data_IF_449281447564
#
_entry.id   IF_449281447564
#
_cell.length_a   1.000
_cell.length_b   1.000
_cell.length_c   1.000
_cell.angle_alpha   90.00
_cell.angle_beta   90.00
_cell.angle_gamma   90.00
#
_symmetry.space_group_name_H-M   'P 1'
#
loop_
_entity.id
_entity.type
_entity.pdbx_description
1 polymer ?
#
# COMPACT_ATOMS: atom_id res chain seq x y z
N UNK A 1 -32.32 -14.25 -24.59
CA UNK A 1 -32.01 -12.92 -23.52
C UNK A 1 -30.34 -13.21 -22.94
N UNK A 2 -29.77 -12.80 -23.08
CA UNK A 2 -28.72 -12.69 -22.34
C UNK A 2 -28.45 -11.98 -21.00
N UNK A 3 -28.44 -13.19 -20.17
CA UNK A 3 -28.15 -13.03 -18.57
C UNK A 3 -26.70 -11.85 -18.92
N UNK A 4 -26.57 -10.48 -18.46
CA UNK A 4 -25.60 -10.03 -18.28
C UNK A 4 -24.95 -10.22 -16.74
N UNK A 5 -23.92 -10.53 -17.06
CA UNK A 5 -23.12 -11.32 -15.72
C UNK A 5 -22.95 -10.14 -14.78
N UNK A 6 -23.32 -10.48 -13.26
CA UNK A 6 -23.57 -9.20 -12.48
C UNK A 6 -21.86 -9.24 -12.29
N UNK A 7 -21.24 -7.69 -12.54
CA UNK A 7 -20.05 -7.27 -12.22
C UNK A 7 -20.52 -7.32 -10.44
N UNK A 8 -19.87 -8.44 -10.06
CA UNK A 8 -19.81 -8.20 -8.54
C UNK A 8 -19.00 -7.20 -8.11
N UNK A 9 -19.47 -6.19 -7.31
CA UNK A 9 -18.21 -4.71 -6.81
C UNK A 9 -18.62 -5.27 -5.64
N UNK A 10 -17.20 -6.10 -5.39
CA UNK A 10 -15.98 -6.57 -5.05
C UNK A 10 -15.39 -5.12 -5.01
N UNK A 11 -15.35 -4.73 -3.67
CA UNK A 11 -14.56 -3.66 -3.28
C UNK A 11 -12.72 -4.06 -3.82
N UNK A 12 -12.10 -3.18 -4.65
CA UNK A 12 -10.54 -3.48 -4.82
C UNK A 12 -10.01 -3.80 -4.04
N UNK A 13 -8.87 -4.79 -4.32
CA UNK A 13 -8.24 -5.18 -2.63
C UNK A 13 -7.15 -4.44 -2.78
N UNK A 14 -7.17 -3.18 -3.46
CA UNK A 14 -5.55 -2.61 -2.88
C UNK A 14 -6.47 -1.39 -2.17
N UNK A 15 -7.64 -1.52 -1.81
CA UNK A 15 -8.17 -0.37 -0.37
C UNK A 15 -7.79 -1.11 0.98
N UNK A 16 -7.94 -2.28 0.85
CA UNK A 16 -7.54 -2.89 2.08
C UNK A 16 -6.36 -2.97 2.38
N UNK A 17 -5.70 -3.22 1.22
CA UNK A 17 -3.91 -3.31 1.42
C UNK A 17 -3.20 -1.95 2.09
N UNK A 18 -3.99 -1.06 1.19
CA UNK A 18 -3.67 0.94 1.39
C UNK A 18 -3.62 0.64 3.21
N UNK A 19 -5.15 0.44 3.10
CA UNK A 19 -5.41 0.49 5.34
C UNK A 19 -4.51 0.20 6.11
N UNK A 20 -4.09 -1.34 5.62
CA UNK A 20 -3.45 -2.19 6.42
C UNK A 20 -2.23 -1.85 6.63
N UNK A 21 -1.43 -0.68 5.08
CA UNK A 21 -0.22 -0.14 5.38
C UNK A 21 0.04 1.07 6.52
N UNK A 22 -1.58 1.80 6.10
CA UNK A 22 -1.69 3.36 6.94
C UNK A 22 -1.61 3.06 8.16
N UNK A 23 -2.42 1.82 8.75
CA UNK A 23 -2.20 1.33 10.34
C UNK A 23 -1.02 0.72 11.04
N UNK A 24 0.03 -0.02 10.26
CA UNK A 24 1.34 -0.51 10.29
C UNK A 24 2.53 1.10 10.78
N UNK A 25 1.89 1.67 9.54
CA UNK A 25 3.16 3.37 9.27
C UNK A 25 2.37 3.87 10.78
N UNK A 26 1.36 3.62 11.07
CA UNK A 26 0.85 4.45 12.55
C UNK A 26 1.34 3.85 13.72
N UNK A 27 1.10 2.54 13.82
CA UNK A 27 1.64 1.61 15.04
C UNK A 27 3.23 2.36 15.06
N UNK A 28 3.87 2.18 13.86
CA UNK A 28 5.25 2.43 13.81
C UNK A 28 5.64 3.60 14.37
N UNK A 29 4.93 4.87 13.88
CA UNK A 29 5.23 5.99 14.26
C UNK A 29 4.84 6.24 15.65
N UNK A 30 4.07 5.77 16.22
CA UNK A 30 3.82 5.50 17.85
C UNK A 30 4.86 4.63 18.76
N UNK A 31 5.14 4.06 18.21
CA UNK A 31 6.03 2.95 18.93
C UNK A 31 7.34 3.62 18.72
N UNK A 32 8.13 4.61 18.15
CA UNK A 32 9.00 5.40 18.06
C UNK A 32 9.07 6.56 18.34
N UNK A 33 8.00 6.95 18.47
CA UNK A 33 7.95 8.59 19.74
C UNK A 33 8.59 8.47 20.87
N UNK A 34 9.59 9.32 21.17
CA UNK A 34 10.27 9.39 22.67
C UNK A 34 8.90 9.42 23.16
N UNK A 35 9.15 9.06 24.46
CA UNK A 35 8.34 9.08 26.11
C UNK A 35 8.67 10.02 26.23
N UNK A 36 8.25 11.35 26.76
CA UNK A 36 8.26 12.50 26.93
C UNK A 36 9.03 12.60 28.54
N UNK A 37 9.06 11.34 29.28
CA UNK A 37 10.13 11.02 30.50
C UNK A 37 11.20 10.72 30.63
N UNK A 38 11.75 9.77 29.23
CA UNK A 38 13.31 9.48 29.35
C UNK A 38 13.67 9.71 27.70
N UNK A 39 14.95 11.13 27.71
CA UNK A 39 15.48 11.46 26.52
C UNK A 39 16.33 10.29 26.50
N UNK A 40 16.15 9.84 25.11
CA UNK A 40 16.77 8.76 24.05
C UNK A 40 16.69 7.43 24.05
N UNK A 41 16.18 6.62 25.05
CA UNK A 41 15.85 5.25 24.68
C UNK A 41 14.61 4.81 23.97
N UNK A 42 15.14 4.65 22.21
CA UNK A 42 14.00 3.82 21.41
C UNK A 42 14.31 2.90 22.24
N UNK A 43 12.82 1.46 22.30
CA UNK A 43 12.91 0.10 22.69
C UNK A 43 13.53 -0.31 21.15
N UNK A 44 14.56 -0.96 21.15
CA UNK A 44 15.02 -1.56 19.67
C UNK A 44 13.82 -2.85 19.73
N UNK A 45 13.84 -3.48 20.54
CA UNK A 45 12.51 -4.36 20.42
C UNK A 45 10.99 -4.38 19.79
N UNK A 46 11.30 -3.01 20.22
CA UNK A 46 9.57 -2.27 19.68
C UNK A 46 9.70 -1.86 18.79
N UNK A 47 10.78 -0.78 18.22
CA UNK A 47 10.97 -0.65 16.79
C UNK A 47 11.26 -1.77 15.56
N UNK A 48 12.48 -3.19 16.12
CA UNK A 48 11.81 -4.36 15.51
C UNK A 48 10.69 -4.65 14.72
N UNK A 49 9.75 -5.17 15.95
CA UNK A 49 8.40 -5.34 15.92
C UNK A 49 7.51 -4.77 15.17
N UNK A 50 7.66 -3.03 15.51
CA UNK A 50 6.77 -1.90 14.41
C UNK A 50 7.00 -1.74 13.02
N UNK A 51 8.70 -2.06 12.74
CA UNK A 51 9.16 -2.34 11.70
C UNK A 51 8.98 -3.14 10.72
N UNK A 52 9.10 -4.70 11.31
CA UNK A 52 8.86 -5.83 10.28
C UNK A 52 7.10 -5.71 10.22
N UNK A 53 6.32 -5.01 11.11
CA UNK A 53 4.92 -5.00 10.33
C UNK A 53 4.57 -4.09 9.32
N UNK A 54 4.90 -2.97 9.26
CA UNK A 54 5.49 -1.83 8.41
C UNK A 54 5.99 -2.60 7.37
N UNK A 55 6.73 -3.47 7.05
CA UNK A 55 8.18 -3.98 5.99
C UNK A 55 6.79 -4.80 5.36
N UNK A 56 5.77 -5.78 6.49
CA UNK A 56 5.01 -6.93 5.97
C UNK A 56 4.16 -6.34 5.05
N UNK A 57 3.44 -5.26 6.01
CA UNK A 57 2.11 -4.42 5.39
C UNK A 57 2.14 -3.76 3.63
N UNK A 58 3.60 -3.29 3.41
CA UNK A 58 4.58 -2.69 2.34
C UNK A 58 4.76 -3.61 1.16
N UNK A 59 4.92 -4.96 2.05
CA UNK A 59 5.57 -6.02 0.52
C UNK A 59 3.77 -6.46 0.38
N UNK A 60 2.80 -6.42 1.34
CA UNK A 60 1.64 -7.02 0.92
C UNK A 60 1.25 -5.68 0.04
N UNK A 61 1.17 -4.69 -0.01
CA UNK A 61 0.77 -3.32 -0.65
C UNK A 61 1.48 -3.74 -2.05
N UNK A 62 2.65 -4.15 -2.12
CA UNK A 62 3.43 -4.08 -3.33
C UNK A 62 3.32 -5.47 -4.48
N UNK A 63 2.64 -6.16 -3.83
CA UNK A 63 2.22 -7.86 -4.09
C UNK A 63 0.45 -7.34 -4.35
N UNK A 64 -0.37 -6.71 -3.94
CA UNK A 64 -1.35 -6.93 -4.26
C UNK A 64 -2.20 -5.59 -6.06
N UNK A 65 -2.19 -6.67 -6.88
CA UNK A 65 -2.94 -5.78 -7.84
C UNK A 65 -4.32 -5.18 -7.78
N UNK A 66 -3.82 -4.36 -8.35
CA UNK A 66 -5.76 -3.90 -8.49
C UNK A 66 -6.33 -3.69 -9.77
N UNK A 67 -7.47 -3.84 -9.80
CA UNK A 67 -8.52 -4.95 -10.38
C UNK A 67 -9.22 -3.64 -11.11
N UNK A 68 -9.74 -2.74 -10.83
CA UNK A 68 -10.52 -1.64 -11.69
C UNK A 68 -9.34 -0.38 -11.56
N UNK A 69 -9.86 0.75 -12.61
CA UNK A 69 -8.60 1.98 -12.96
C UNK A 69 -9.22 2.81 -11.63
N UNK A 70 -10.24 2.56 -10.90
CA UNK A 70 -10.14 3.62 -9.80
C UNK A 70 -9.28 2.89 -8.68
N UNK A 71 -8.75 1.77 -8.73
CA UNK A 71 -8.10 1.25 -7.50
C UNK A 71 -6.39 1.32 -8.08
N UNK A 72 -6.09 1.22 -9.22
CA UNK A 72 -4.53 1.80 -9.75
C UNK A 72 -4.73 3.48 -9.44
N UNK A 73 -5.36 4.49 -9.94
CA UNK A 73 -5.34 5.19 -9.73
C UNK A 73 -5.20 5.44 -7.98
N UNK A 74 -5.85 5.24 -7.27
CA UNK A 74 -5.51 5.04 -5.64
C UNK A 74 -4.85 4.88 -5.34
N UNK A 75 -4.04 3.51 -5.54
CA UNK A 75 -2.66 3.05 -5.54
C UNK A 75 -2.01 3.43 -5.58
N UNK A 76 -1.35 4.43 -7.43
CA UNK A 76 -0.21 5.41 -7.49
C UNK A 76 -0.35 6.55 -6.35
N UNK A 77 -2.03 7.04 -6.52
CA UNK A 77 -2.01 8.41 -5.59
C UNK A 77 -1.14 8.05 -4.26
N UNK A 78 -1.18 7.06 -3.49
CA UNK A 78 -1.16 6.78 -2.07
C UNK A 78 0.46 6.58 -1.88
N UNK A 79 1.11 5.47 -3.30
CA UNK A 79 2.67 5.50 -3.31
C UNK A 79 3.16 7.21 -3.23
N UNK A 80 2.85 7.88 -3.95
CA UNK A 80 3.08 9.02 -4.43
C UNK A 80 3.21 9.94 -3.01
N UNK A 81 2.09 10.08 -2.36
CA UNK A 81 1.36 10.83 -1.41
C UNK A 81 2.64 10.11 -0.29
N UNK A 82 3.06 8.74 0.02
CA UNK A 82 4.02 8.41 0.85
C UNK A 82 5.40 8.78 0.37
N UNK A 83 5.90 8.50 -0.81
CA UNK A 83 7.29 8.75 -1.45
C UNK A 83 7.36 10.56 -1.09
N UNK A 84 6.45 11.47 -1.23
CA UNK A 84 6.90 12.53 -1.19
C UNK A 84 6.36 13.19 1.04
N UNK A 85 5.64 12.53 1.24
CA UNK A 85 5.82 12.41 2.84
C UNK A 85 4.72 12.77 3.31
N UNK A 86 3.65 13.35 2.34
CA UNK A 86 2.44 13.70 2.30
C UNK A 86 1.39 12.65 3.48
N UNK A 87 1.94 12.07 3.06
CA UNK A 87 0.85 10.33 3.64
C UNK A 87 1.89 9.64 4.57
N UNK A 88 3.16 10.70 5.14
CA UNK A 88 3.90 9.49 5.89
C UNK A 88 3.21 10.67 7.31
N UNK A 89 3.29 9.50 8.46
CA UNK A 89 3.23 10.05 9.81
C UNK A 89 4.07 11.22 10.17
N UNK A 90 5.45 10.79 9.48
CA UNK A 90 6.17 11.90 9.97
C UNK A 90 6.40 13.12 9.24
N UNK A 91 5.82 13.18 8.01
CA UNK A 91 5.44 14.28 7.08
C UNK A 91 6.98 14.32 6.32
N UNK A 92 7.91 13.26 6.32
CA UNK A 92 9.33 13.09 5.39
C UNK A 92 8.76 12.11 4.53
N UNK A 93 9.47 12.64 3.47
CA UNK A 93 9.76 11.79 2.28
C UNK A 93 10.21 10.42 2.90
N UNK A 94 9.87 9.22 1.96
CA UNK A 94 10.26 7.96 2.31
C UNK A 94 9.79 7.49 1.18
N UNK A 95 11.14 7.00 0.78
CA UNK A 95 11.54 6.09 -0.05
C UNK A 95 11.13 4.48 -0.51
N UNK A 96 9.97 4.26 0.46
CA UNK A 96 9.41 2.75 0.17
C UNK A 96 9.17 2.01 -0.78
N UNK A 97 8.80 2.65 -1.67
CA UNK A 97 8.26 2.17 -3.32
C UNK A 97 9.46 2.30 -4.37
N UNK A 98 10.33 2.93 -4.24
CA UNK A 98 11.39 3.57 -5.41
C UNK A 98 12.36 2.22 -5.63
N UNK A 99 12.47 0.64 -4.26
CA UNK A 99 13.60 0.00 -4.73
C UNK A 99 12.54 -1.40 -4.62
N UNK A 100 11.26 -1.47 -5.14
CA UNK A 100 10.72 -2.64 -4.73
C UNK A 100 10.29 -2.95 -6.44
N UNK A 101 11.20 -3.73 -7.09
CA UNK A 101 10.89 -4.52 -8.34
C UNK A 101 9.66 -5.13 -8.32
N UNK A 102 8.71 -5.52 -7.45
CA UNK A 102 7.13 -5.57 -7.38
C UNK A 102 6.29 -4.74 -8.06
N UNK A 103 6.48 -3.09 -7.85
CA UNK A 103 5.66 -2.04 -8.36
C UNK A 103 5.34 -2.23 -9.54
N UNK A 104 6.06 -2.73 -10.74
CA UNK A 104 6.14 -2.97 -12.18
C UNK A 104 5.79 -4.57 -12.06
N UNK A 105 5.59 -5.58 -11.73
CA UNK A 105 5.14 -6.58 -11.70
C UNK A 105 2.90 -6.12 -11.60
N UNK A 106 3.11 -5.68 -10.26
CA UNK A 106 1.50 -4.90 -9.92
C UNK A 106 1.08 -4.24 -11.13
N UNK A 107 1.86 -3.44 -11.93
CA UNK A 107 1.87 -2.51 -13.32
C UNK A 107 1.14 -3.16 -14.27
N UNK A 108 2.16 -4.28 -14.53
CA UNK A 108 1.89 -5.07 -15.57
C UNK A 108 0.50 -6.34 -15.44
N UNK A 109 0.23 -6.93 -14.06
CA UNK A 109 -0.38 -7.37 -13.55
C UNK A 109 -1.87 -6.68 -13.74
N UNK A 110 -2.13 -5.49 -13.32
CA UNK A 110 -3.14 -4.33 -13.01
C UNK A 110 -3.65 -4.31 -15.20
N UNK A 111 -2.38 -3.75 -15.78
CA UNK A 111 -2.65 -3.95 -16.81
C UNK A 111 -3.42 -4.75 -18.00
N UNK A 112 -2.86 -6.20 -17.50
CA UNK A 112 -3.54 -7.66 -18.25
C UNK A 112 -4.98 -7.52 -17.93
N UNK A 113 -5.46 -7.11 -16.18
CA UNK A 113 -6.91 -7.26 -15.85
C UNK A 113 -7.78 -6.47 -16.84
N UNK A 114 -7.02 -5.13 -16.62
CA UNK A 114 -7.72 -4.03 -17.10
C UNK A 114 -8.07 -4.06 -18.86
N UNK A 115 -7.12 -4.72 -19.46
CA UNK A 115 -7.10 -4.88 -20.57
C UNK A 115 -8.28 -6.11 -20.60
N UNK A 116 -8.21 -7.19 -20.17
CA UNK A 116 -9.29 -8.20 -20.36
C UNK A 116 -10.62 -7.47 -20.05
N UNK A 117 -11.09 -6.67 -18.99
CA UNK A 117 -12.27 -5.86 -18.85
C UNK A 117 -13.09 -5.01 -19.51
N UNK A 118 -11.88 -4.44 -20.65
CA UNK A 118 -12.13 -3.50 -21.84
C UNK A 118 -12.40 -4.47 -23.34
N UNK A 119 -12.20 -5.38 -23.62
CA UNK A 119 -12.22 -6.51 -24.79
C UNK A 119 -11.32 -6.02 -25.50
N UNK A 120 -10.05 -6.09 -25.07
CA UNK A 120 -8.81 -5.71 -25.81
C UNK A 120 -7.64 -6.75 -25.74
N UNK A 121 -8.10 -7.49 -25.34
CA UNK A 121 -7.28 -9.25 -25.08
C UNK A 121 -8.47 -10.06 -26.06
N UNK A 122 -8.59 -10.14 -27.22
CA UNK A 122 -9.34 -11.30 -27.77
C UNK A 122 -8.28 -11.95 -29.05
#
# INVERSE_FOLDING_TARGET
MAKAKKHNTTTDPVYAAIEKHKKAMRELHVALRPVARNNGDRDPKKANKYGDREWDARDDLAETVPTTLQGLLTLLTYINGVTRGELSPSGRPDNAFETSDNLMDVLAGAEKLLAEQIGRHA
#
